data_IF_500963627152
#
_entry.id   IF_500963627152
#
_cell.length_a   1.000
_cell.length_b   1.000
_cell.length_c   1.000
_cell.angle_alpha   90.00
_cell.angle_beta   90.00
_cell.angle_gamma   90.00
#
_symmetry.space_group_name_H-M   'P 1'
#
loop_
_entity.id
_entity.type
_entity.pdbx_description
1 polymer ?
#
# COMPACT_ATOMS: atom_id res chain seq x y z
N UNK A 1 -19.74 9.71 63.20
CA UNK A 1 -18.44 8.74 62.11
C UNK A 1 -19.26 8.32 61.30
N UNK A 2 -18.33 8.61 60.01
CA UNK A 2 -18.78 8.47 58.36
C UNK A 2 -18.67 6.82 58.06
N UNK A 3 -19.13 6.51 57.61
CA UNK A 3 -19.00 5.00 56.92
C UNK A 3 -18.44 5.12 55.41
N UNK A 4 -17.23 4.21 55.77
CA UNK A 4 -16.29 4.19 54.91
C UNK A 4 -16.67 3.31 53.69
N UNK A 5 -17.83 2.73 53.71
CA UNK A 5 -18.30 1.87 52.65
C UNK A 5 -19.72 2.45 52.08
N UNK A 6 -20.82 3.19 52.81
CA UNK A 6 -21.68 4.02 52.47
C UNK A 6 -21.54 5.22 52.23
N UNK A 7 -20.72 5.97 52.82
CA UNK A 7 -20.58 7.42 52.94
C UNK A 7 -21.53 8.14 53.84
N UNK A 8 -22.53 7.21 54.91
CA UNK A 8 -23.47 8.02 56.03
C UNK A 8 -23.07 8.26 57.05
N UNK A 9 -23.28 8.80 57.48
CA UNK A 9 -23.10 9.23 59.52
C UNK A 9 -24.19 8.91 60.31
N UNK A 10 -24.21 7.17 59.59
CA UNK A 10 -24.81 6.37 60.49
C UNK A 10 -24.32 5.19 61.19
N UNK A 11 -23.31 5.20 62.56
CA UNK A 11 -22.02 4.70 62.98
C UNK A 11 -22.28 4.35 64.49
N UNK A 12 -22.74 3.49 64.84
CA UNK A 12 -23.10 3.06 66.15
C UNK A 12 -22.06 2.20 66.87
N UNK A 13 -21.34 2.49 68.17
CA UNK A 13 -20.75 1.67 68.74
C UNK A 13 -21.83 0.58 69.34
N UNK A 14 -21.65 -0.13 69.31
CA UNK A 14 -21.78 -2.32 70.15
C UNK A 14 -20.57 -2.47 70.56
N UNK A 15 -20.61 -2.54 71.48
CA UNK A 15 -19.52 -3.46 72.70
C UNK A 15 -18.35 -2.36 72.09
N UNK A 16 -17.35 -3.39 71.57
CA UNK A 16 -15.68 -3.10 71.31
C UNK A 16 -16.09 -3.06 69.65
N UNK A 17 -17.29 -2.95 68.71
CA UNK A 17 -17.10 -2.74 67.62
C UNK A 17 -17.98 -1.49 67.16
N UNK A 18 -17.57 -0.92 66.30
CA UNK A 18 -18.30 0.36 65.35
C UNK A 18 -19.30 -0.35 64.29
N UNK A 19 -20.26 -0.36 63.95
CA UNK A 19 -21.20 -1.05 63.05
C UNK A 19 -22.35 0.38 62.43
N UNK A 20 -22.12 0.32 61.08
CA UNK A 20 -22.93 0.75 60.39
C UNK A 20 -24.19 0.23 60.46
N UNK A 21 -25.22 1.11 60.37
CA UNK A 21 -26.85 0.96 60.54
C UNK A 21 -27.28 0.28 59.14
N UNK A 22 -26.59 1.52 58.04
CA UNK A 22 -27.53 1.01 57.07
C UNK A 22 -26.88 0.37 56.00
N UNK A 23 -25.43 0.19 56.42
CA UNK A 23 -24.74 -1.50 55.45
C UNK A 23 -24.80 -2.39 56.07
N UNK A 24 -25.13 -2.52 57.25
CA UNK A 24 -24.64 -3.46 58.46
C UNK A 24 -23.15 -4.17 58.75
N UNK A 25 -22.23 -3.59 57.97
CA UNK A 25 -20.80 -3.50 57.92
C UNK A 25 -19.98 -3.15 59.00
N UNK A 26 -19.37 -4.14 59.35
CA UNK A 26 -18.38 -3.98 60.82
C UNK A 26 -17.43 -2.75 60.18
N UNK A 27 -17.14 -1.83 61.05
CA UNK A 27 -16.22 -0.97 60.58
C UNK A 27 -15.13 -1.21 61.48
N UNK A 28 -13.94 -1.99 61.44
CA UNK A 28 -13.38 -2.52 61.62
C UNK A 28 -12.27 -1.03 62.77
N UNK A 29 -11.70 -0.91 64.21
CA UNK A 29 -10.96 -0.10 64.05
C UNK A 29 -9.75 0.25 63.56
N UNK A 30 -9.31 1.58 63.95
CA UNK A 30 -7.98 2.19 62.96
C UNK A 30 -6.67 1.16 63.89
N UNK A 31 -6.41 0.48 64.39
CA UNK A 31 -5.03 -0.14 64.73
C UNK A 31 -4.89 -0.70 63.47
N UNK A 32 -5.60 -1.54 62.78
CA UNK A 32 -5.35 -2.57 61.52
C UNK A 32 -4.92 -1.98 60.12
N UNK A 33 -5.39 -0.73 59.95
CA UNK A 33 -4.88 0.18 58.28
C UNK A 33 -3.91 0.17 58.01
N UNK A 34 -2.72 0.42 58.84
CA UNK A 34 -1.54 -0.33 58.24
C UNK A 34 -0.87 -1.81 58.55
N UNK A 35 -1.58 -2.43 59.01
CA UNK A 35 -1.51 -3.92 58.30
C UNK A 35 -2.07 -4.49 57.30
N UNK A 36 -2.92 -3.92 56.50
CA UNK A 36 -4.08 -3.80 55.82
C UNK A 36 -3.10 -3.45 54.47
N UNK A 37 -2.50 -2.13 54.52
CA UNK A 37 -1.70 -1.25 53.44
C UNK A 37 -0.70 -2.68 53.40
N UNK A 38 0.12 -3.15 54.38
CA UNK A 38 1.64 -3.68 54.56
C UNK A 38 1.14 -4.98 53.51
N UNK A 39 0.12 -5.51 53.45
CA UNK A 39 -0.44 -6.77 52.81
C UNK A 39 -1.14 -6.67 51.45
N UNK A 40 -1.38 -5.34 51.32
CA UNK A 40 -2.05 -5.11 49.62
C UNK A 40 -0.73 -5.18 49.28
N UNK A 41 0.68 -4.09 49.51
CA UNK A 41 2.28 -3.54 49.20
C UNK A 41 2.37 -5.36 48.93
N UNK A 42 2.18 -6.13 49.78
CA UNK A 42 3.15 -7.02 50.03
C UNK A 42 2.42 -8.11 48.97
N UNK A 43 1.20 -8.19 48.08
CA UNK A 43 0.61 -9.12 47.53
C UNK A 43 1.45 -8.35 46.53
N UNK A 44 1.20 -6.49 45.69
CA UNK A 44 1.35 -5.97 44.72
C UNK A 44 2.60 -6.21 44.14
N UNK A 45 3.77 -6.44 45.57
CA UNK A 45 5.34 -6.66 45.10
C UNK A 45 5.40 -8.13 44.64
N UNK A 46 4.47 -9.24 45.20
CA UNK A 46 4.69 -10.73 44.67
C UNK A 46 3.84 -11.21 43.52
N UNK A 47 2.85 -10.17 42.91
CA UNK A 47 2.76 -10.38 41.65
C UNK A 47 3.62 -10.05 40.77
N UNK A 48 4.09 -8.67 41.11
CA UNK A 48 4.83 -8.25 40.08
C UNK A 48 6.44 -8.97 39.82
N UNK A 49 6.66 -9.81 40.79
CA UNK A 49 8.06 -11.21 41.39
C UNK A 49 7.90 -11.87 40.23
N UNK A 50 6.71 -12.34 39.70
CA UNK A 50 6.59 -13.89 39.12
C UNK A 50 6.06 -14.02 37.55
N UNK A 51 6.58 -12.95 36.64
CA UNK A 51 6.92 -12.83 35.39
C UNK A 51 8.08 -13.33 35.19
N UNK A 52 8.17 -14.90 34.64
CA UNK A 52 8.82 -15.49 33.88
C UNK A 52 9.45 -15.13 33.04
N UNK A 53 11.36 -15.03 33.21
CA UNK A 53 12.08 -14.04 32.11
C UNK A 53 11.27 -14.55 30.69
N UNK A 54 11.23 -15.60 30.33
CA UNK A 54 10.27 -16.13 29.02
C UNK A 54 9.60 -15.26 28.52
N UNK A 55 8.50 -14.82 29.24
CA UNK A 55 7.07 -14.28 28.96
C UNK A 55 7.69 -12.43 28.89
N UNK A 56 8.39 -12.44 29.62
CA UNK A 56 8.91 -11.04 29.03
C UNK A 56 9.61 -10.68 27.95
N UNK A 57 10.67 -11.86 27.62
CA UNK A 57 11.59 -11.86 26.16
C UNK A 57 10.06 -12.17 25.09
N UNK A 58 8.79 -12.85 25.66
CA UNK A 58 7.69 -12.90 24.36
C UNK A 58 7.37 -12.08 24.57
N UNK A 59 6.76 -11.24 25.52
CA UNK A 59 5.93 -9.95 25.39
C UNK A 59 6.96 -8.92 24.19
N UNK A 60 7.88 -8.62 24.79
CA UNK A 60 8.71 -8.02 23.66
C UNK A 60 9.07 -8.25 22.68
N UNK A 61 9.15 -9.75 22.48
CA UNK A 61 9.09 -9.93 20.79
C UNK A 61 8.26 -10.06 20.02
N UNK A 62 7.04 -9.90 20.63
CA UNK A 62 5.74 -9.98 19.83
C UNK A 62 5.10 -8.81 18.62
N UNK A 63 5.32 -7.91 19.42
CA UNK A 63 5.11 -6.41 18.49
C UNK A 63 6.26 -6.39 17.41
N UNK A 64 7.47 -7.13 17.65
CA UNK A 64 8.40 -6.87 16.30
C UNK A 64 8.38 -7.94 15.68
N UNK A 65 7.66 -8.91 15.96
CA UNK A 65 7.24 -10.05 15.05
C UNK A 65 5.98 -9.76 14.23
N UNK A 66 5.06 -8.97 15.01
CA UNK A 66 3.91 -8.67 14.34
C UNK A 66 4.27 -7.92 13.11
N UNK A 67 5.26 -6.95 13.38
CA UNK A 67 5.14 -5.70 12.73
C UNK A 67 6.40 -6.22 11.34
N UNK A 68 7.11 -7.35 11.69
CA UNK A 68 8.03 -8.16 10.36
C UNK A 68 6.84 -8.29 9.29
N UNK A 69 5.99 -9.66 10.00
CA UNK A 69 4.91 -9.98 9.18
C UNK A 69 4.18 -9.02 8.65
N UNK A 70 4.17 -7.60 9.66
CA UNK A 70 3.13 -6.41 8.37
C UNK A 70 3.86 -6.17 7.50
N UNK A 71 4.99 -5.76 7.51
CA UNK A 71 6.22 -5.33 6.43
C UNK A 71 6.29 -5.96 5.48
N UNK A 72 7.23 -7.51 5.59
CA UNK A 72 6.70 -8.35 4.43
C UNK A 72 5.14 -8.37 4.09
N UNK A 73 3.87 -8.27 4.32
CA UNK A 73 2.76 -8.25 3.65
C UNK A 73 2.56 -6.92 2.75
N UNK A 74 2.60 -6.05 3.46
CA UNK A 74 3.06 -5.01 2.51
C UNK A 74 3.67 -4.54 1.73
N UNK A 75 4.86 -5.40 1.55
CA UNK A 75 5.90 -5.37 0.51
C UNK A 75 5.73 -6.19 -1.04
N UNK A 76 5.18 -7.36 0.11
CA UNK A 76 4.88 -8.47 -1.10
C UNK A 76 3.41 -8.03 -1.76
N UNK A 77 2.24 -7.62 -1.24
CA UNK A 77 1.05 -7.55 -2.02
C UNK A 77 0.54 -6.32 -2.24
N UNK A 78 1.72 -5.29 -1.76
CA UNK A 78 0.75 -3.97 -2.01
C UNK A 78 1.72 -3.42 -2.71
N UNK A 79 3.05 -3.27 -2.92
CA UNK A 79 4.57 -2.40 -3.54
C UNK A 79 4.87 -3.11 -4.18
N UNK A 80 5.27 -2.81 -5.24
CA UNK A 80 6.28 -3.43 -6.36
C UNK A 80 7.49 -2.62 -6.42
N UNK A 81 8.74 -2.56 -6.74
CA UNK A 81 9.67 -2.19 -6.79
C UNK A 81 10.33 -2.56 -8.02
N UNK A 82 10.76 -1.32 -8.47
CA UNK A 82 11.78 -1.30 -9.85
C UNK A 82 12.49 -0.54 -9.78
N UNK A 83 13.93 -0.66 -10.43
CA UNK A 83 14.91 0.00 -11.24
C UNK A 83 15.07 -0.07 -12.68
N UNK A 84 14.98 0.97 -12.96
CA UNK A 84 14.20 1.58 -14.42
C UNK A 84 16.00 1.50 -15.13
N UNK A 85 16.27 0.78 -16.16
CA UNK A 85 17.41 0.41 -16.35
C UNK A 85 17.31 0.60 -18.22
N UNK A 86 16.59 1.40 -18.61
CA UNK A 86 16.37 2.08 -19.96
C UNK A 86 15.86 3.60 -20.18
N UNK A 87 16.17 4.43 -20.95
CA UNK A 87 15.66 5.45 -21.27
C UNK A 87 14.02 5.87 -22.53
N UNK A 88 13.28 4.77 -21.82
CA UNK A 88 12.26 4.73 -22.55
C UNK A 88 11.02 5.82 -22.56
N UNK A 89 11.22 5.70 -20.97
CA UNK A 89 10.25 7.07 -19.90
C UNK A 89 10.65 7.97 -19.77
N UNK A 90 11.96 8.68 -20.97
CA UNK A 90 12.77 9.62 -20.42
C UNK A 90 11.62 11.29 -21.09
N UNK A 91 11.33 11.35 -20.66
CA UNK A 91 11.92 12.96 -19.55
C UNK A 91 11.18 12.33 -18.27
N UNK A 92 10.23 11.64 -18.09
CA UNK A 92 9.37 11.28 -17.06
C UNK A 92 10.23 10.48 -15.86
N UNK A 93 10.57 9.41 -16.18
CA UNK A 93 11.79 8.56 -16.03
C UNK A 93 12.94 8.39 -16.17
N UNK A 94 13.99 8.62 -15.51
CA UNK A 94 15.04 8.59 -15.64
C UNK A 94 15.92 7.22 -15.68
N UNK A 95 16.88 6.78 -16.72
CA UNK A 95 17.76 5.67 -16.53
C UNK A 95 18.20 5.34 -15.21
N UNK A 96 17.99 4.38 -14.11
CA UNK A 96 18.37 4.65 -13.14
C UNK A 96 17.93 4.67 -11.61
N UNK A 97 16.49 5.32 -12.38
CA UNK A 97 15.58 5.67 -10.96
C UNK A 97 15.36 4.14 -10.34
N UNK A 98 14.73 4.36 -8.92
CA UNK A 98 14.09 3.60 -8.26
C UNK A 98 12.69 4.20 -8.07
N UNK A 99 11.61 3.10 -8.57
CA UNK A 99 10.17 3.64 -8.43
C UNK A 99 9.49 2.36 -7.55
N UNK A 100 7.95 2.95 -7.19
CA UNK A 100 7.16 2.11 -6.46
C UNK A 100 5.97 2.18 -7.30
N UNK A 101 5.85 0.82 -7.37
CA UNK A 101 4.12 0.71 -8.14
C UNK A 101 3.43 0.52 -7.04
N UNK A 102 1.77 0.61 -7.16
CA UNK A 102 1.41 0.17 -6.29
C UNK A 102 0.62 -1.40 -6.88
N UNK A 103 0.33 -2.28 -6.29
CA UNK A 103 -0.45 -3.69 -6.80
C UNK A 103 -2.05 -3.42 -6.56
N UNK A 104 -2.09 -3.07 -5.36
CA UNK A 104 -3.63 -3.42 -4.73
C UNK A 104 -4.46 -2.29 -5.79
N UNK A 105 -3.70 -1.25 -6.36
CA UNK A 105 -4.88 0.09 -7.28
C UNK A 105 -5.43 -0.92 -8.16
N UNK A 106 -4.45 -1.87 -8.77
CA UNK A 106 -5.59 -2.81 -9.83
C UNK A 106 -6.11 -3.70 -9.51
N UNK A 107 -6.17 -4.15 -8.15
CA UNK A 107 -7.42 -5.00 -7.41
C UNK A 107 -8.29 -4.73 -7.41
N UNK A 108 -8.82 -2.92 -7.38
CA UNK A 108 -10.08 -2.57 -7.40
C UNK A 108 -10.40 -1.57 -8.40
N UNK A 109 -9.68 -1.65 -8.96
CA UNK A 109 -9.76 -0.33 -10.38
C UNK A 109 -8.93 -1.12 -11.47
N UNK A 110 -9.87 -0.72 -12.87
CA UNK A 110 -8.58 -0.75 -14.06
C UNK A 110 -7.73 0.33 -14.17
N UNK A 111 -6.28 -0.39 -15.22
CA UNK A 111 -6.16 0.87 -15.54
C UNK A 111 -6.42 2.13 -16.26
N UNK A 112 -5.87 3.41 -16.07
CA UNK A 112 -6.80 4.43 -16.23
C UNK A 112 -5.80 4.98 -17.78
N UNK A 113 -6.30 5.43 -18.30
CA UNK A 113 -5.47 6.23 -19.89
C UNK A 113 -4.55 7.24 -18.75
N UNK A 114 -2.99 7.00 -19.81
CA UNK A 114 -2.30 7.99 -18.90
C UNK A 114 -1.57 7.38 -17.63
N UNK A 115 -1.96 6.53 -16.82
CA UNK A 115 -1.26 5.45 -16.14
C UNK A 115 0.10 5.22 -17.10
N UNK A 116 0.73 5.25 -15.82
CA UNK A 116 2.23 4.31 -16.16
C UNK A 116 2.09 3.21 -15.63
N UNK A 117 2.08 2.02 -15.71
CA UNK A 117 2.17 0.41 -15.28
C UNK A 117 3.76 0.08 -15.56
N UNK A 118 3.83 -0.92 -14.72
CA UNK A 118 4.75 -2.48 -15.06
C UNK A 118 4.04 -3.50 -14.99
N UNK A 119 4.32 -4.04 -15.91
CA UNK A 119 3.96 -5.35 -16.07
C UNK A 119 4.77 -6.44 -17.02
N UNK A 120 4.39 -7.24 -17.14
CA UNK A 120 5.74 -8.79 -17.72
C UNK A 120 5.85 -8.49 -19.28
N UNK A 121 6.60 -8.32 -19.89
CA UNK A 121 6.91 -7.97 -20.84
C UNK A 121 6.19 -9.27 -21.81
N UNK A 122 5.39 -8.77 -23.02
CA UNK A 122 4.27 -9.71 -23.67
C UNK A 122 4.92 -11.00 -24.51
N UNK A 123 6.10 -10.21 -24.93
CA UNK A 123 7.41 -11.02 -26.16
C UNK A 123 7.84 -11.94 -25.55
N UNK A 124 8.82 -11.32 -24.29
CA UNK A 124 8.98 -12.54 -22.86
C UNK A 124 8.38 -13.72 -22.58
N UNK A 125 7.21 -13.62 -22.69
CA UNK A 125 6.58 -14.39 -22.15
C UNK A 125 5.90 -14.95 -22.81
N UNK A 126 5.55 -14.73 -23.91
CA UNK A 126 5.64 -15.99 -25.08
C UNK A 126 6.41 -16.67 -25.45
N UNK A 127 7.63 -16.39 -24.84
CA UNK A 127 8.92 -17.31 -24.73
C UNK A 127 9.20 -17.93 -23.75
N UNK A 128 8.18 -17.82 -22.26
CA UNK A 128 8.41 -18.51 -21.05
C UNK A 128 9.12 -17.94 -20.22
N UNK A 129 9.74 -16.64 -20.26
CA UNK A 129 10.04 -15.76 -19.41
C UNK A 129 9.27 -14.34 -18.69
N UNK A 130 8.90 -15.37 -17.71
CA UNK A 130 7.64 -13.72 -16.72
C UNK A 130 8.62 -13.43 -15.76
N UNK A 131 9.73 -13.22 -15.75
CA UNK A 131 10.89 -11.85 -15.16
C UNK A 131 11.43 -10.90 -15.79
N UNK A 132 10.95 -10.69 -17.04
CA UNK A 132 11.04 -9.56 -18.00
C UNK A 132 10.18 -8.64 -17.79
N UNK A 133 10.44 -7.21 -16.84
CA UNK A 133 9.54 -5.92 -16.96
C UNK A 133 9.71 -5.28 -17.89
N UNK A 134 8.70 -4.23 -18.53
CA UNK A 134 8.68 -3.06 -18.86
C UNK A 134 7.82 -2.22 -17.74
N UNK A 135 8.14 -1.26 -18.46
CA UNK A 135 7.30 -0.14 -17.30
C UNK A 135 6.95 1.51 -19.27
N UNK A 136 5.75 1.48 -18.97
CA UNK A 136 5.20 2.29 -20.23
C UNK A 136 4.18 3.44 -19.58
N UNK A 137 3.59 3.65 -20.33
CA UNK A 137 2.65 4.81 -20.67
C UNK A 137 1.31 4.06 -20.78
N UNK A 138 0.03 3.68 -20.41
CA UNK A 138 -1.39 3.56 -21.10
C UNK A 138 -1.70 4.51 -22.01
N UNK A 139 -1.84 4.23 -23.29
CA UNK A 139 -2.02 5.17 -24.24
C UNK A 139 -3.83 4.60 -24.90
N UNK A 140 -4.07 3.50 -25.09
CA UNK A 140 -5.44 3.09 -25.60
C UNK A 140 -6.22 2.09 -24.24
N UNK A 141 -6.98 2.26 -24.16
CA UNK A 141 -8.06 0.87 -23.03
C UNK A 141 -8.59 0.06 -23.93
N UNK A 142 -9.32 -0.46 -23.20
CA UNK A 142 -10.09 -1.70 -24.34
C UNK A 142 -11.59 -1.37 -24.79
N UNK A 143 -11.29 -1.89 -25.90
CA UNK A 143 -12.19 -1.34 -27.31
C UNK A 143 -12.20 -0.30 -27.49
N UNK A 144 -11.18 0.22 -27.74
CA UNK A 144 -10.43 1.34 -28.34
C UNK A 144 -9.45 1.48 -29.45
N UNK A 145 -9.82 2.20 -30.42
CA UNK A 145 -8.99 2.30 -31.88
C UNK A 145 -7.67 3.31 -31.75
N UNK A 146 -6.55 2.89 -31.37
CA UNK A 146 -5.64 3.99 -31.37
C UNK A 146 -4.45 3.81 -33.06
N UNK A 147 -4.94 5.41 -33.14
CA UNK A 147 -3.74 5.62 -34.46
C UNK A 147 -3.20 7.11 -34.56
N UNK A 148 -2.28 6.79 -35.18
CA UNK A 148 -0.60 7.35 -35.21
C UNK A 148 -0.50 8.02 -36.38
N UNK A 149 -0.38 8.67 -36.48
CA UNK A 149 -0.43 9.83 -37.65
C UNK A 149 0.29 11.20 -37.67
N UNK A 150 1.83 10.79 -38.49
CA UNK A 150 2.98 11.81 -38.51
C UNK A 150 3.06 12.02 -36.97
N UNK A 151 3.26 11.23 -36.22
CA UNK A 151 3.06 10.91 -34.34
C UNK A 151 2.66 11.00 -33.56
N UNK A 152 1.18 12.15 -33.98
CA UNK A 152 0.48 12.66 -33.60
C UNK A 152 -0.69 11.43 -32.88
N UNK A 153 -1.24 11.30 -31.77
CA UNK A 153 -1.56 10.10 -31.17
C UNK A 153 -3.22 10.45 -31.25
N UNK A 154 -4.18 9.38 -31.99
CA UNK A 154 -5.43 9.87 -32.34
C UNK A 154 -5.92 8.37 -31.71
N UNK A 155 -6.97 8.56 -30.87
CA UNK A 155 -7.78 7.75 -30.40
C UNK A 155 -9.36 7.80 -31.40
N UNK A 156 -10.10 6.65 -31.12
CA UNK A 156 -11.52 6.28 -31.24
C UNK A 156 -12.22 5.60 -29.85
N UNK A 157 -12.97 6.24 -29.20
CA UNK A 157 -13.81 5.51 -28.12
C UNK A 157 -14.64 4.71 -29.02
N UNK A 158 -14.98 4.01 -27.96
CA UNK A 158 -16.03 2.36 -27.85
C UNK A 158 -17.35 3.38 -28.26
N UNK A 159 -17.64 4.82 -28.55
CA UNK A 159 -18.98 5.70 -28.80
C UNK A 159 -18.27 6.13 -30.35
N UNK A 160 -17.15 5.68 -30.97
CA UNK A 160 -16.77 6.29 -31.61
C UNK A 160 -16.56 7.94 -31.89
N UNK A 161 -15.98 8.77 -30.58
CA UNK A 161 -15.95 9.89 -30.31
C UNK A 161 -14.50 9.88 -30.88
N UNK A 162 -13.46 10.56 -31.96
CA UNK A 162 -11.95 10.34 -31.94
C UNK A 162 -11.51 12.09 -31.38
N UNK A 163 -10.40 11.46 -30.77
CA UNK A 163 -10.10 12.39 -29.52
C UNK A 163 -8.52 12.02 -30.03
N UNK A 164 -7.78 13.60 -30.52
CA UNK A 164 -6.35 13.50 -30.50
C UNK A 164 -5.99 13.70 -28.78
N UNK A 165 -5.02 13.14 -28.52
CA UNK A 165 -4.47 12.93 -27.14
C UNK A 165 -3.14 13.80 -27.02
N UNK A 166 -3.14 14.76 -25.72
CA UNK A 166 -1.98 15.53 -25.33
C UNK A 166 -1.15 14.77 -24.89
N UNK A 167 0.02 14.94 -25.45
CA UNK A 167 1.07 14.22 -25.17
C UNK A 167 2.42 15.83 -24.46
N UNK A 168 1.48 16.14 -23.54
CA UNK A 168 2.92 17.00 -22.65
C UNK A 168 3.95 16.72 -22.16
N UNK A 169 4.01 15.16 -22.12
CA UNK A 169 5.41 14.58 -21.38
C UNK A 169 6.19 14.33 -22.49
N UNK A 170 5.71 14.26 -23.31
CA UNK A 170 6.64 13.77 -24.75
C UNK A 170 7.59 14.66 -24.89
N UNK A 171 8.55 15.32 -24.17
CA UNK A 171 9.62 16.69 -24.74
C UNK A 171 10.42 16.21 -26.02
N UNK A 172 10.49 15.54 -26.34
CA UNK A 172 11.46 14.73 -27.45
C UNK A 172 11.07 15.15 -29.02
N UNK A 173 11.43 15.63 -30.16
CA UNK A 173 11.06 15.10 -31.30
C UNK A 173 9.97 14.15 -31.80
N UNK A 174 9.20 14.63 -31.88
CA UNK A 174 7.60 13.46 -32.42
C UNK A 174 8.11 12.78 -33.40
N UNK A 175 8.23 11.25 -33.49
CA UNK A 175 8.60 10.63 -34.43
C UNK A 175 7.48 11.28 -35.34
N UNK A 176 8.12 11.33 -36.73
CA UNK A 176 7.39 11.33 -38.16
C UNK A 176 6.92 9.21 -38.33
N UNK A 177 5.96 9.62 -38.29
CA UNK A 177 5.43 7.95 -38.42
C UNK A 177 4.16 7.93 -38.68
N UNK A 178 3.55 6.83 -39.23
CA UNK A 178 2.31 6.37 -39.08
C UNK A 178 2.14 5.19 -38.98
N UNK A 179 1.59 4.63 -37.61
CA UNK A 179 1.74 3.10 -37.20
C UNK A 179 -0.39 3.56 -36.45
N UNK A 180 -0.95 1.80 -36.87
CA UNK A 180 -1.73 1.66 -36.68
C UNK A 180 -2.94 1.22 -38.31
N UNK A 181 -4.04 1.34 -37.58
CA UNK A 181 -4.83 1.20 -36.74
C UNK A 181 -4.69 0.34 -35.92
N UNK A 182 -4.69 0.32 -34.67
CA UNK A 182 -4.57 -0.37 -33.64
C UNK A 182 -5.63 -0.71 -32.78
N UNK A 183 -6.61 -1.98 -33.10
CA UNK A 183 -7.64 -2.03 -32.27
C UNK A 183 -7.65 -3.08 -30.71
N UNK A 184 -7.67 -2.51 -29.92
CA UNK A 184 -6.85 -2.73 -28.58
C UNK A 184 -8.58 -3.84 -28.02
N UNK A 185 -8.16 -5.47 -27.76
CA UNK A 185 -8.59 -5.91 -27.65
C UNK A 185 -9.75 -5.96 -26.08
N UNK A 186 -10.76 -6.54 -25.30
CA UNK A 186 -11.22 -5.85 -24.43
C UNK A 186 -10.08 -6.78 -23.27
N UNK A 187 -10.62 -6.50 -22.20
CA UNK A 187 -9.12 -6.49 -21.18
C UNK A 187 -7.59 -6.33 -21.58
N UNK A 188 -7.07 -5.72 -22.50
CA UNK A 188 -5.41 -5.62 -23.31
C UNK A 188 -5.56 -3.79 -23.18
N UNK A 189 -4.79 -3.25 -23.36
CA UNK A 189 -4.31 -1.84 -23.31
C UNK A 189 -2.99 -2.22 -24.20
N UNK A 190 -3.11 -0.87 -24.71
CA UNK A 190 -1.86 -0.13 -26.06
C UNK A 190 -1.15 1.03 -24.72
N UNK A 191 0.08 0.46 -25.24
CA UNK A 191 0.97 1.06 -24.17
C UNK A 191 2.53 1.93 -24.87
N UNK A 192 2.55 3.13 -24.48
CA UNK A 192 3.75 3.48 -25.30
C UNK A 192 4.66 4.36 -24.33
N UNK A 193 5.86 4.30 -24.79
CA UNK A 193 7.25 4.83 -23.62
C UNK A 193 6.88 6.38 -23.94
N UNK A 194 7.06 7.26 -22.84
CA UNK A 194 7.44 8.50 -23.27
C UNK A 194 8.49 9.33 -24.50
N UNK A 195 9.51 8.84 -24.08
CA UNK A 195 10.73 8.99 -25.18
C UNK A 195 9.84 8.06 -26.34
N UNK A 196 9.28 8.62 -27.06
CA UNK A 196 8.55 7.81 -28.60
C UNK A 196 9.48 7.83 -29.55
N UNK A 197 10.78 8.16 -29.66
CA UNK A 197 12.10 7.84 -30.76
C UNK A 197 12.56 7.14 -30.61
N UNK A 198 12.92 6.47 -28.71
CA UNK A 198 13.87 5.46 -27.96
C UNK A 198 13.01 4.46 -27.63
N UNK A 199 11.98 4.02 -27.76
CA UNK A 199 11.14 3.17 -27.28
C UNK A 199 10.53 1.78 -27.56
N UNK A 200 10.83 0.92 -27.46
CA UNK A 200 10.07 -0.62 -27.70
C UNK A 200 8.62 -0.70 -27.02
N UNK A 201 7.77 -0.48 -27.82
CA UNK A 201 6.76 -0.22 -26.62
C UNK A 201 5.75 -1.18 -27.93
N UNK A 202 4.41 -0.86 -27.31
CA UNK A 202 3.40 -1.70 -28.29
C UNK A 202 3.62 -1.30 -29.86
N UNK A 203 4.19 -0.43 -30.48
CA UNK A 203 3.96 0.02 -32.10
C UNK A 203 4.96 -1.05 -32.55
N UNK A 204 6.05 -2.09 -31.58
CA UNK A 204 7.00 -2.59 -32.34
C UNK A 204 7.12 -4.26 -32.05
N UNK A 205 6.76 -4.59 -30.92
CA UNK A 205 6.59 -5.85 -30.50
C UNK A 205 6.21 -6.89 -31.48
N UNK A 206 6.09 -8.05 -31.26
CA UNK A 206 6.79 -8.91 -32.71
C UNK A 206 5.27 -10.01 -32.41
N UNK A 207 4.96 -10.56 -31.08
CA UNK A 207 3.84 -11.53 -30.48
C UNK A 207 2.13 -10.48 -30.38
N UNK A 208 2.23 -9.37 -29.87
CA UNK A 208 0.96 -8.89 -30.00
C UNK A 208 1.90 -7.52 -29.43
N UNK A 209 0.52 -6.22 -29.87
CA UNK A 209 1.09 -4.89 -30.02
C UNK A 209 0.14 -4.79 -28.12
N UNK A 210 -0.16 -5.85 -27.56
CA UNK A 210 -0.90 -5.24 -26.73
C UNK A 210 -0.34 -5.95 -25.10
N UNK A 211 -0.64 -5.40 -23.77
CA UNK A 211 -0.47 -5.72 -22.63
C UNK A 211 -2.29 -6.35 -22.41
N UNK A 212 -2.16 -7.70 -22.07
CA UNK A 212 -3.42 -7.81 -21.16
C UNK A 212 -3.35 -7.69 -20.03
N UNK A 213 -4.73 -7.68 -19.19
CA UNK A 213 -4.71 -7.14 -18.00
C UNK A 213 -4.03 -7.86 -16.60
N UNK A 214 -4.27 -9.14 -16.95
CA UNK A 214 -2.89 -9.97 -15.86
C UNK A 214 -1.47 -9.93 -16.21
N UNK A 215 -1.68 -9.25 -17.33
CA UNK A 215 0.34 -9.02 -17.14
C UNK A 215 0.84 -7.58 -16.45
N UNK A 216 -0.48 -6.65 -15.98
CA UNK A 216 -0.39 -6.10 -15.65
C UNK A 216 -0.03 -5.59 -13.78
N UNK A 217 0.92 -5.17 -13.47
CA UNK A 217 1.41 -5.69 -12.02
C UNK A 217 1.20 -4.60 -11.28
N UNK A 218 1.25 -3.27 -11.78
CA UNK A 218 0.84 -2.03 -10.88
C UNK A 218 1.03 -0.81 -11.24
N UNK A 219 0.49 0.12 -10.80
CA UNK A 219 0.53 1.57 -11.21
C UNK A 219 1.99 2.39 -10.66
N UNK A 220 2.83 2.32 -11.35
CA UNK A 220 3.66 3.43 -11.04
C UNK A 220 3.70 4.86 -10.10
N UNK A 221 3.52 5.12 -8.71
CA UNK A 221 3.22 6.12 -7.93
C UNK A 221 4.06 7.27 -7.56
N UNK A 222 5.08 6.77 -7.55
CA UNK A 222 6.36 7.93 -7.20
C UNK A 222 7.81 7.17 -7.61
N UNK A 223 8.79 8.23 -7.76
CA UNK A 223 10.04 7.71 -7.68
C UNK A 223 11.11 8.13 -6.33
N UNK A 224 11.57 7.17 -5.81
CA UNK A 224 12.40 7.43 -4.87
C UNK A 224 13.83 7.39 -4.22
N UNK A 225 14.41 7.44 -5.40
CA UNK A 225 15.74 7.18 -5.79
C UNK A 225 16.34 7.64 -6.95
N UNK A 226 17.20 9.13 -7.41
CA UNK A 226 18.43 9.93 -7.23
C UNK A 226 17.29 10.49 -5.79
N UNK A 227 16.05 10.87 -5.86
CA UNK A 227 15.34 12.05 -4.92
C UNK A 227 13.23 11.20 -5.11
N UNK A 228 12.96 12.10 -4.51
CA UNK A 228 11.47 11.73 -4.03
C UNK A 228 10.82 12.38 -4.45
N UNK A 229 9.95 11.87 -5.63
CA UNK A 229 9.18 13.19 -6.56
C UNK A 229 7.90 11.98 -6.92
N UNK A 230 6.65 12.91 -7.23
CA UNK A 230 5.79 11.34 -7.97
C UNK A 230 6.03 11.82 -9.38
N UNK A 231 5.53 10.55 -10.19
CA UNK A 231 5.89 10.36 -11.25
C UNK A 231 3.99 10.43 -12.41
N UNK A 232 4.33 11.47 -12.84
CA UNK A 232 2.73 11.85 -13.42
C UNK A 232 3.06 11.36 -15.00
#
# INVERSE_FOLDING_TARGET
MVCKICGKDTVIKEGDRYICQNCRAVAVEAENTEAIEQLEQSNESEQKKKKSPLKETLDFCFPIVIALIIAIVLKTFIFANAVIPTGSMLNTIQKGDHVIASRIVYEFNDPERYDIVIFHFPDAVAQGDNDTYYVKRVIGLPGETVNIVNGVVYVTKTDGEIIQLEDDFVTACVPTGNYGPYEVPEDSYFVMGDNRNNSVDSRFWETTNYVERDLIIGKVMFRYYPSIGKVE
#
